data_IF_516579558280
#
_entry.id   IF_516579558280
#
_cell.length_a   1.000
_cell.length_b   1.000
_cell.length_c   1.000
_cell.angle_alpha   90.00
_cell.angle_beta   90.00
_cell.angle_gamma   90.00
#
_symmetry.space_group_name_H-M   'P 1'
#
loop_
_entity.id
_entity.type
_entity.pdbx_description
1 polymer ?
#
# COMPACT_ATOMS: atom_id res chain seq x y z
N UNK A 1 -22.22 -9.60 -1.97
CA UNK A 1 -21.93 -8.76 -3.13
C UNK A 1 -21.08 -7.45 -1.69
N UNK A 2 -20.07 -7.43 -2.13
CA UNK A 2 -19.05 -6.43 -1.19
C UNK A 2 -19.70 -4.90 -1.95
N UNK A 3 -20.30 -4.68 -0.08
CA UNK A 3 -21.00 -3.71 -0.19
C UNK A 3 -19.72 -2.75 0.44
N UNK A 4 -19.33 -1.29 -0.70
CA UNK A 4 -18.54 -0.38 -1.00
C UNK A 4 -19.07 1.11 -0.22
N UNK A 5 -18.55 1.50 0.57
CA UNK A 5 -18.96 3.10 0.95
C UNK A 5 -17.72 3.52 0.41
N UNK A 6 -18.47 4.93 -0.10
CA UNK A 6 -17.65 6.21 -0.33
C UNK A 6 -17.30 6.53 0.97
N UNK A 7 -16.13 6.78 1.62
CA UNK A 7 -15.30 7.72 2.65
C UNK A 7 -14.65 9.12 2.29
N UNK A 8 -15.32 10.05 2.31
CA UNK A 8 -14.19 11.47 2.25
C UNK A 8 -13.48 11.78 3.41
N UNK A 9 -12.11 12.22 3.35
CA UNK A 9 -11.03 12.10 4.60
C UNK A 9 -10.38 13.50 3.74
N UNK A 10 -10.29 14.57 4.29
CA UNK A 10 -9.28 15.44 3.80
C UNK A 10 -7.91 15.80 3.82
N UNK A 11 -7.44 14.36 4.94
CA UNK A 11 -6.14 14.08 4.72
C UNK A 11 -5.04 13.91 3.69
N UNK A 12 -4.17 14.48 3.18
CA UNK A 12 -3.16 14.36 2.65
C UNK A 12 -2.13 12.88 2.84
N UNK A 13 -2.93 12.36 3.68
CA UNK A 13 -1.98 10.70 4.08
C UNK A 13 -2.91 9.81 4.60
N UNK A 14 -2.54 8.53 4.43
CA UNK A 14 -3.33 7.21 5.03
C UNK A 14 -1.94 6.39 6.26
N UNK A 15 -2.24 6.47 7.19
CA UNK A 15 -1.04 6.01 7.76
C UNK A 15 -1.36 5.24 8.70
N UNK A 16 -0.81 3.44 8.60
CA UNK A 16 -1.23 2.24 9.16
C UNK A 16 -0.26 2.36 10.42
N UNK A 17 -0.91 2.09 11.42
CA UNK A 17 0.25 1.55 12.62
C UNK A 17 -0.33 0.04 12.99
N UNK A 18 0.87 -1.03 12.60
CA UNK A 18 0.59 -2.22 13.00
C UNK A 18 1.82 -2.89 14.74
N UNK A 19 0.77 -3.16 15.48
CA UNK A 19 1.26 -2.95 17.22
C UNK A 19 2.66 -3.61 17.15
N UNK A 20 3.29 -4.35 16.47
CA UNK A 20 4.80 -4.87 16.32
C UNK A 20 5.77 -4.30 15.14
N UNK A 21 5.26 -3.55 14.65
CA UNK A 21 6.09 -3.22 13.31
C UNK A 21 5.47 -1.75 13.49
N UNK A 22 6.82 -0.70 12.69
CA UNK A 22 6.51 0.43 12.59
C UNK A 22 5.06 0.82 11.35
N UNK A 23 4.78 -0.28 10.46
CA UNK A 23 4.13 0.27 9.46
C UNK A 23 4.46 0.93 8.20
N UNK A 24 3.51 1.97 8.18
CA UNK A 24 3.36 2.53 6.79
C UNK A 24 2.78 4.18 6.64
N UNK A 25 2.62 4.52 5.65
CA UNK A 25 2.19 6.12 5.08
C UNK A 25 1.84 5.93 3.41
N UNK A 26 0.71 6.39 3.09
CA UNK A 26 0.51 6.61 1.77
C UNK A 26 0.22 7.83 1.93
N UNK A 27 1.05 8.57 0.55
CA UNK A 27 0.98 10.28 0.24
C UNK A 27 1.61 10.78 1.44
N UNK A 28 1.15 12.22 1.67
CA UNK A 28 1.65 13.47 2.27
C UNK A 28 3.49 13.22 2.24
N UNK A 29 3.78 13.76 3.45
CA UNK A 29 5.84 13.86 3.22
C UNK A 29 6.18 12.66 3.71
N UNK A 30 7.16 13.08 3.14
CA UNK A 30 7.92 11.92 3.59
C UNK A 30 8.37 11.02 4.46
N UNK A 31 7.96 10.26 5.21
CA UNK A 31 8.15 9.95 6.69
C UNK A 31 10.03 9.49 6.73
N UNK A 32 9.93 8.74 7.90
CA UNK A 32 11.19 7.91 8.56
C UNK A 32 11.29 6.98 7.35
N UNK A 33 12.73 6.33 7.52
CA UNK A 33 13.01 5.50 6.58
C UNK A 33 12.52 3.60 7.58
N UNK A 34 12.00 3.93 8.66
CA UNK A 34 11.80 2.72 9.28
C UNK A 34 10.02 2.39 9.11
N UNK A 35 9.56 3.51 8.21
CA UNK A 35 8.06 3.23 7.60
C UNK A 35 8.05 3.20 6.24
N UNK A 36 7.36 2.01 5.75
CA UNK A 36 7.09 1.81 4.20
C UNK A 36 6.43 2.91 3.90
N UNK A 37 6.79 3.82 2.68
CA UNK A 37 6.59 5.04 2.35
C UNK A 37 5.97 4.62 0.43
N UNK A 38 4.44 5.20 0.77
CA UNK A 38 3.68 5.01 -0.66
C UNK A 38 3.63 6.56 -1.09
N UNK A 39 4.82 7.01 -2.05
CA UNK A 39 4.61 8.77 -2.17
C UNK A 39 3.49 8.56 -3.66
N UNK A 40 3.05 9.82 -3.92
CA UNK A 40 2.07 10.57 -4.53
C UNK A 40 0.58 10.96 -4.37
N UNK A 41 -0.63 11.12 -5.36
CA UNK A 41 -1.54 11.53 -4.33
C UNK A 41 -2.51 9.99 -3.82
N UNK A 42 -2.93 10.71 -2.46
CA UNK A 42 -3.25 9.85 -1.91
C UNK A 42 -5.00 9.23 -2.04
N UNK A 43 -5.46 9.75 -2.95
CA UNK A 43 -7.06 9.40 -3.07
C UNK A 43 -6.67 8.89 -4.77
N UNK A 44 -5.64 9.00 -5.59
CA UNK A 44 -5.27 7.95 -6.29
C UNK A 44 -4.90 6.79 -6.46
N UNK A 45 -4.05 6.47 -5.39
CA UNK A 45 -3.59 5.65 -4.74
C UNK A 45 -4.08 4.48 -3.69
N UNK A 46 -5.15 4.88 -2.86
CA UNK A 46 -6.18 4.34 -2.54
C UNK A 46 -7.44 3.67 -3.69
N UNK A 47 -7.95 4.99 -4.19
CA UNK A 47 -8.49 4.20 -5.51
C UNK A 47 -7.98 3.08 -6.61
N UNK A 48 -6.74 2.94 -6.91
CA UNK A 48 -6.07 2.12 -7.28
C UNK A 48 -5.64 0.79 -6.39
N UNK A 49 -5.80 1.05 -5.33
CA UNK A 49 -5.58 -0.27 -4.28
C UNK A 49 -6.89 -0.86 -4.23
N UNK A 50 -8.13 -0.27 -3.84
CA UNK A 50 -9.52 -0.48 -3.84
C UNK A 50 -9.78 -1.39 -5.08
N UNK A 51 -9.61 -1.03 -6.37
CA UNK A 51 -9.63 -1.54 -7.74
C UNK A 51 -8.87 -2.60 -7.73
N UNK A 52 -7.45 -3.01 -7.61
CA UNK A 52 -6.76 -3.87 -7.77
C UNK A 52 -7.31 -5.21 -6.85
N UNK A 53 -7.53 -4.66 -5.40
CA UNK A 53 -8.44 -6.06 -4.85
C UNK A 53 -9.66 -6.17 -4.73
N UNK A 54 -10.48 -5.66 -5.64
CA UNK A 54 -11.74 -5.99 -5.81
C UNK A 54 -11.58 -6.73 -7.17
N UNK A 55 -10.51 -6.65 -8.47
CA UNK A 55 -10.33 -7.21 -9.72
C UNK A 55 -10.01 -8.67 -9.30
N UNK A 56 -8.74 -8.83 -8.40
CA UNK A 56 -8.95 -10.31 -7.51
C UNK A 56 -9.52 -10.85 -7.11
N UNK A 57 -10.21 -10.25 -6.07
CA UNK A 57 -11.49 -10.80 -5.11
C UNK A 57 -12.21 -11.24 -5.78
N UNK A 58 -12.51 -10.71 -7.20
CA UNK A 58 -13.73 -10.86 -8.49
C UNK A 58 -13.39 -12.02 -9.07
N UNK A 59 -12.03 -12.15 -9.48
CA UNK A 59 -11.67 -13.09 -10.24
C UNK A 59 -11.37 -14.62 -9.59
N UNK A 60 -11.92 -14.78 -8.32
CA UNK A 60 -11.77 -15.78 -7.32
C UNK A 60 -10.24 -16.10 -7.51
N UNK A 61 -9.32 -15.21 -6.84
CA UNK A 61 -7.77 -15.25 -6.57
C UNK A 61 -7.58 -15.36 -5.06
N UNK A 62 -7.34 -16.34 -4.78
CA UNK A 62 -6.83 -17.27 -3.57
C UNK A 62 -6.08 -16.34 -2.81
N UNK A 63 -5.31 -15.93 -3.36
CA UNK A 63 -3.94 -15.26 -2.93
C UNK A 63 -2.80 -16.56 -3.08
N UNK A 64 -1.73 -16.17 -4.06
CA UNK A 64 -0.52 -17.52 -3.90
C UNK A 64 0.52 -17.06 -2.98
N UNK A 65 0.95 -17.23 -1.82
CA UNK A 65 2.43 -17.35 -1.37
C UNK A 65 3.45 -17.89 -2.15
N UNK A 66 4.48 -16.51 -2.61
CA UNK A 66 5.71 -17.16 -2.91
C UNK A 66 5.16 -16.20 -4.59
N UNK A 67 4.01 -16.25 -5.26
CA UNK A 67 4.14 -15.95 -6.76
C UNK A 67 4.37 -14.70 -6.72
N UNK A 68 4.48 -13.62 -6.43
CA UNK A 68 4.99 -12.34 -6.12
C UNK A 68 6.55 -12.32 -6.43
N UNK A 69 7.56 -13.46 -6.36
CA UNK A 69 8.63 -13.97 -6.76
C UNK A 69 9.84 -13.21 -5.49
N UNK A 70 10.63 -12.64 -5.85
CA UNK A 70 11.50 -11.79 -4.99
C UNK A 70 11.31 -10.78 -4.41
N UNK A 71 10.08 -10.14 -4.70
CA UNK A 71 9.59 -8.93 -4.18
C UNK A 71 8.71 -9.26 -3.21
N UNK A 72 8.56 -10.51 -2.87
CA UNK A 72 7.14 -10.79 -1.72
C UNK A 72 8.37 -11.74 -0.86
N UNK A 73 9.60 -12.42 -1.22
CA UNK A 73 10.64 -13.25 -0.08
C UNK A 73 11.53 -12.66 0.20
N UNK A 74 11.65 -11.59 -0.44
CA UNK A 74 12.84 -10.64 0.31
C UNK A 74 12.45 -9.88 1.14
N UNK A 75 13.19 -9.36 2.52
CA UNK A 75 12.97 -8.43 3.39
C UNK A 75 12.50 -7.04 2.53
N UNK A 76 11.33 -6.06 3.02
CA UNK A 76 11.80 -5.02 2.60
C UNK A 76 12.77 -4.07 2.43
N UNK A 77 13.19 -3.31 1.74
CA UNK A 77 13.90 -2.08 1.62
C UNK A 77 13.73 -1.01 0.78
N UNK A 78 13.77 0.02 2.37
CA UNK A 78 12.75 1.24 2.00
C UNK A 78 13.59 2.08 1.30
N UNK A 79 15.23 2.03 1.49
CA UNK A 79 16.24 2.75 0.80
C UNK A 79 16.17 2.60 -0.22
N UNK A 80 16.36 1.47 -0.84
CA UNK A 80 16.38 1.35 -2.45
C UNK A 80 14.28 1.24 -3.41
N UNK A 81 13.80 0.85 -2.45
CA UNK A 81 12.64 1.58 -2.63
C UNK A 81 12.57 3.02 -3.56
N UNK A 82 12.61 3.79 -2.44
CA UNK A 82 12.73 5.84 -2.49
C UNK A 82 14.00 5.94 -3.50
N UNK A 83 15.01 4.80 -3.59
CA UNK A 83 15.60 5.51 -5.14
C UNK A 83 15.26 4.92 -6.18
N UNK A 84 14.44 4.23 -6.33
CA UNK A 84 13.41 3.85 -7.41
C UNK A 84 12.45 4.89 -7.86
N UNK A 85 12.44 6.15 -7.07
CA UNK A 85 11.22 6.97 -7.51
C UNK A 85 11.96 8.13 -7.79
N UNK A 86 13.20 8.12 -7.65
CA UNK A 86 13.92 9.14 -7.56
C UNK A 86 14.31 9.65 -9.06
#
# INVERSE_FOLDING_TARGET
MIEMNHVENSSDAITVDLSDNPGGRIGGDEPGQDLVWITGNTHDIWNRYLRVMIELSSAGYPGCIGCAGPSAELPWNENLSRARLA
#
